data_IF_113213201980
#
_entry.id   IF_113213201980
#
_cell.length_a   1.000
_cell.length_b   1.000
_cell.length_c   1.000
_cell.angle_alpha   90.00
_cell.angle_beta   90.00
_cell.angle_gamma   90.00
#
_symmetry.space_group_name_H-M   'P 1'
#
loop_
_entity.id
_entity.type
_entity.pdbx_description
1 polymer ?
#
# COMPACT_ATOMS: atom_id res chain seq x y z
N UNK A 1 10.86 -3.43 11.72
CA UNK A 1 10.24 -2.63 11.04
C UNK A 1 10.80 -2.85 9.38
N UNK A 2 11.83 -3.21 9.18
CA UNK A 2 12.25 -3.40 7.99
C UNK A 2 11.94 -4.86 7.45
N UNK A 3 11.77 -5.99 7.96
CA UNK A 3 11.17 -6.92 7.51
C UNK A 3 9.65 -7.37 7.72
N UNK A 4 9.09 -6.47 8.47
CA UNK A 4 7.40 -6.46 8.47
C UNK A 4 7.07 -5.45 7.11
N UNK A 5 7.77 -4.27 6.92
CA UNK A 5 7.82 -3.24 5.35
C UNK A 5 8.03 -4.42 4.37
N UNK A 6 9.10 -5.30 4.40
CA UNK A 6 9.17 -6.23 3.16
C UNK A 6 7.97 -7.33 2.69
N UNK A 7 7.30 -7.91 3.51
CA UNK A 7 6.63 -9.02 3.72
C UNK A 7 4.89 -8.17 3.44
N UNK A 8 4.94 -7.17 3.71
CA UNK A 8 3.55 -6.10 3.31
C UNK A 8 3.56 -5.71 1.92
N UNK A 9 5.39 -5.74 1.51
CA UNK A 9 5.37 -4.99 0.06
C UNK A 9 4.92 -6.71 -0.69
N UNK A 10 5.56 -7.54 -0.40
CA UNK A 10 4.93 -9.05 -0.96
C UNK A 10 4.04 -8.86 -1.06
N UNK A 11 3.15 -8.69 -0.12
CA UNK A 11 1.57 -8.53 -0.18
C UNK A 11 1.07 -7.81 -1.40
N UNK A 12 1.54 -6.56 -1.28
CA UNK A 12 1.12 -5.65 -2.49
C UNK A 12 1.30 -6.39 -3.90
N UNK A 13 2.21 -6.83 -4.01
CA UNK A 13 2.62 -7.10 -5.14
C UNK A 13 1.77 -8.50 -5.87
N UNK A 14 1.29 -9.30 -5.10
CA UNK A 14 0.67 -10.34 -5.13
C UNK A 14 -1.04 -9.89 -5.39
N UNK A 15 -1.52 -8.92 -4.13
CA UNK A 15 -2.64 -8.24 -4.58
C UNK A 15 -3.04 -7.22 -5.54
N UNK A 16 -1.91 -6.75 -6.06
CA UNK A 16 -1.91 -5.87 -7.41
C UNK A 16 -2.23 -6.91 -8.56
N UNK A 17 -1.45 -8.24 -8.35
CA UNK A 17 -1.70 -9.13 -9.50
C UNK A 17 -2.98 -9.31 -9.81
N UNK A 18 -3.66 -9.99 -8.42
CA UNK A 18 -4.91 -10.26 -8.76
C UNK A 18 -5.57 -9.12 -9.39
N UNK A 19 -5.81 -7.88 -8.56
CA UNK A 19 -6.53 -6.78 -9.21
C UNK A 19 -6.44 -6.49 -10.59
N UNK A 20 -4.99 -6.89 -11.17
CA UNK A 20 -5.08 -6.68 -12.63
C UNK A 20 -5.71 -6.91 -13.49
N UNK A 21 -6.52 -8.15 -12.93
CA UNK A 21 -7.61 -9.18 -13.60
C UNK A 21 -9.08 -8.24 -13.47
N UNK A 22 -9.07 -7.61 -13.05
CA UNK A 22 -10.28 -6.11 -13.40
C UNK A 22 -10.32 -5.51 -14.64
N UNK A 23 -8.83 -5.65 -15.10
CA UNK A 23 -8.94 -4.78 -16.71
C UNK A 23 -8.86 -5.53 -17.59
N UNK A 24 -9.55 -6.67 -17.76
CA UNK A 24 -8.94 -7.99 -18.23
C UNK A 24 -10.27 -7.78 -20.04
N UNK A 25 -11.05 -6.89 -19.32
CA UNK A 25 -12.10 -7.00 -20.74
C UNK A 25 -13.28 -7.85 -20.82
N UNK A 26 -13.40 -8.70 -20.29
CA UNK A 26 -14.08 -9.96 -19.96
C UNK A 26 -15.43 -9.94 -19.00
N UNK A 27 -15.77 -9.06 -18.85
CA UNK A 27 -17.10 -8.32 -18.03
C UNK A 27 -17.03 -8.80 -16.36
N UNK A 28 -15.71 -9.28 -15.97
CA UNK A 28 -15.19 -9.31 -15.07
C UNK A 28 -15.53 -11.05 -14.76
N UNK A 29 -15.38 -11.92 -15.77
CA UNK A 29 -15.44 -13.17 -15.38
C UNK A 29 -14.19 -13.57 -14.75
N UNK A 30 -13.52 -13.90 -15.15
CA UNK A 30 -12.04 -13.88 -14.24
C UNK A 30 -11.69 -13.45 -13.42
N UNK A 31 -11.72 -12.15 -12.93
CA UNK A 31 -11.84 -11.54 -11.81
C UNK A 31 -12.39 -12.51 -10.46
N UNK A 32 -13.76 -12.40 -11.14
CA UNK A 32 -15.22 -12.95 -10.19
C UNK A 32 -14.33 -14.60 -9.67
N UNK A 33 -13.92 -15.14 -11.05
CA UNK A 33 -13.60 -16.64 -10.85
C UNK A 33 -12.63 -16.94 -9.78
N UNK A 34 -11.56 -16.04 -10.11
CA UNK A 34 -10.15 -15.76 -8.70
C UNK A 34 -10.59 -15.40 -7.41
N UNK A 35 -11.57 -14.45 -7.27
CA UNK A 35 -12.10 -13.92 -5.94
C UNK A 35 -12.62 -15.38 -5.37
N UNK A 36 -13.48 -16.26 -6.12
CA UNK A 36 -14.17 -17.33 -5.50
C UNK A 36 -13.56 -18.58 -5.08
N UNK A 37 -12.19 -17.74 -5.77
CA UNK A 37 -11.34 -19.61 -5.72
C UNK A 37 -10.98 -19.32 -4.37
N UNK A 38 -9.82 -17.79 -4.13
CA UNK A 38 -9.79 -17.38 -3.06
C UNK A 38 -10.49 -17.35 -1.66
N UNK A 39 -11.66 -17.30 -1.44
CA UNK A 39 -12.84 -17.17 -0.60
C UNK A 39 -13.19 -18.35 -0.12
N UNK A 40 -13.07 -19.22 -0.89
CA UNK A 40 -13.24 -20.60 -0.83
C UNK A 40 -12.42 -21.86 -0.12
N UNK A 41 -10.69 -20.83 -0.72
CA UNK A 41 -9.45 -21.58 -0.37
C UNK A 41 -9.18 -21.78 1.84
N UNK A 42 -9.08 -22.81 2.29
CA UNK A 42 -9.49 -23.08 3.17
C UNK A 42 -7.97 -22.26 3.78
N UNK A 43 -6.56 -21.57 3.26
CA UNK A 43 -5.74 -21.22 3.94
C UNK A 43 -6.30 -19.54 3.84
N UNK A 44 -7.53 -19.63 2.99
CA UNK A 44 -7.89 -17.79 3.44
C UNK A 44 -7.40 -17.00 4.64
N UNK A 45 -8.06 -17.68 5.56
CA UNK A 45 -8.55 -16.70 7.14
C UNK A 45 -7.46 -17.59 7.60
N UNK A 46 -6.54 -18.26 7.62
CA UNK A 46 -5.37 -18.27 8.21
C UNK A 46 -4.14 -17.09 7.98
N UNK A 47 -3.87 -17.21 6.53
CA UNK A 47 -3.40 -16.09 5.71
C UNK A 47 -3.31 -14.66 6.30
N UNK A 48 -5.17 -13.78 6.36
CA UNK A 48 -5.83 -13.31 6.85
C UNK A 48 -5.32 -12.68 8.08
N UNK A 49 -5.42 -13.51 8.71
CA UNK A 49 -4.98 -13.88 10.18
C UNK A 49 -3.57 -13.02 10.71
N UNK A 50 -2.47 -13.80 9.91
CA UNK A 50 -0.81 -13.75 9.70
C UNK A 50 -0.61 -12.17 9.34
N UNK A 51 -1.12 -11.58 8.09
CA UNK A 51 -1.08 -10.50 7.29
C UNK A 51 -1.88 -9.61 8.23
N UNK A 52 -2.70 -9.74 8.80
CA UNK A 52 -3.51 -8.31 9.80
C UNK A 52 -2.24 -8.32 11.12
N UNK A 53 -1.42 -9.36 11.60
CA UNK A 53 -0.73 -9.32 12.94
C UNK A 53 0.83 -9.07 12.10
N UNK A 54 1.06 -8.82 11.15
CA UNK A 54 2.30 -8.28 10.31
C UNK A 54 2.09 -6.91 10.13
N UNK A 55 0.79 -6.38 9.70
CA UNK A 55 0.09 -4.98 9.71
C UNK A 55 0.59 -4.52 11.01
N UNK A 56 -0.31 -5.33 12.09
CA UNK A 56 -0.45 -4.13 13.79
C UNK A 56 0.87 -4.74 13.93
N UNK A 57 1.77 -5.22 14.39
CA UNK A 57 3.27 -5.54 14.54
C UNK A 57 3.95 -3.91 13.70
N UNK A 58 3.76 -4.29 12.19
CA UNK A 58 4.14 -2.46 11.57
C UNK A 58 4.09 -1.66 12.57
N UNK A 59 2.65 -1.24 12.41
CA UNK A 59 2.11 -0.22 13.26
C UNK A 59 3.19 0.35 14.22
N UNK A 60 2.90 -0.65 15.07
CA UNK A 60 3.97 -0.54 16.69
C UNK A 60 5.18 -0.73 16.76
N UNK A 61 5.62 -1.35 15.68
CA UNK A 61 7.12 -1.07 15.55
C UNK A 61 7.81 0.57 14.94
N UNK A 62 6.53 1.14 14.03
CA UNK A 62 6.91 2.71 13.45
C UNK A 62 6.31 3.94 14.58
N UNK A 63 5.62 3.79 15.24
CA UNK A 63 4.94 4.04 16.87
C UNK A 63 6.34 4.09 17.66
N UNK A 64 7.58 2.73 17.73
CA UNK A 64 8.23 2.49 18.75
C UNK A 64 9.48 3.36 18.37
N UNK A 65 9.41 3.62 17.06
CA UNK A 65 11.02 4.21 16.49
C UNK A 65 10.77 5.29 16.40
N UNK A 66 9.59 5.85 16.19
CA UNK A 66 9.16 7.37 16.03
C UNK A 66 9.19 8.39 17.33
N UNK A 67 9.12 7.47 18.58
CA UNK A 67 8.54 7.64 19.99
C UNK A 67 10.65 8.11 20.16
N UNK A 68 11.45 6.78 20.20
CA UNK A 68 12.68 6.72 20.30
C UNK A 68 13.28 7.88 19.94
N UNK A 69 13.27 8.13 18.54
CA UNK A 69 13.71 9.06 17.66
C UNK A 69 13.63 10.84 18.34
N UNK A 70 12.12 10.81 18.93
CA UNK A 70 11.83 11.96 20.09
C UNK A 70 12.62 11.97 20.64
N UNK A 71 12.21 10.81 21.67
CA UNK A 71 13.17 11.21 23.26
C UNK A 71 14.59 11.12 22.86
N UNK A 72 15.36 10.84 21.67
CA UNK A 72 16.71 11.13 21.81
C UNK A 72 17.26 12.34 20.96
N UNK A 73 16.28 13.37 20.76
CA UNK A 73 16.26 14.56 20.16
C UNK A 73 15.52 15.65 20.72
N UNK A 74 15.16 15.88 21.96
CA UNK A 74 14.33 16.85 22.75
C UNK A 74 14.30 18.38 22.09
N UNK A 75 15.50 18.63 21.75
CA UNK A 75 15.82 19.84 21.22
C UNK A 75 16.01 19.98 19.03
N UNK A 76 15.09 20.67 18.74
CA UNK A 76 15.14 20.62 17.12
C UNK A 76 16.16 21.30 16.78
N UNK A 77 16.72 20.97 15.39
CA UNK A 77 17.82 21.40 14.78
C UNK A 77 17.94 22.89 14.88
N UNK A 78 18.30 23.78 15.26
CA UNK A 78 18.35 25.31 14.63
C UNK A 78 18.85 25.77 13.20
N UNK A 79 19.02 25.14 12.10
CA UNK A 79 19.97 24.79 11.26
C UNK A 79 19.83 23.24 10.21
N UNK A 80 18.57 23.86 9.13
CA UNK A 80 18.78 22.21 8.62
C UNK A 80 19.38 22.32 7.20
N UNK A 81 21.19 22.57 7.82
CA UNK A 81 22.23 22.37 6.75
C UNK A 81 21.75 20.66 6.78
N UNK A 82 21.11 20.36 5.45
CA UNK A 82 21.20 18.61 5.26
C UNK A 82 22.48 18.34 4.79
N UNK A 83 24.06 18.33 5.68
CA UNK A 83 24.70 17.38 5.47
C UNK A 83 24.29 15.99 5.94
N UNK A 84 24.19 14.98 4.44
CA UNK A 84 23.72 14.00 4.53
C UNK A 84 22.13 13.52 4.78
N UNK A 85 21.36 14.25 4.16
CA UNK A 85 19.84 13.36 3.26
C UNK A 85 18.94 13.37 4.44
N UNK A 86 18.66 14.03 5.12
CA UNK A 86 17.32 14.25 5.67
C UNK A 86 16.42 14.04 4.50
N UNK A 87 16.07 13.43 4.05
CA UNK A 87 14.96 13.93 2.82
C UNK A 87 13.65 13.95 3.13
N UNK A 88 12.94 15.52 2.40
CA UNK A 88 11.49 15.27 2.64
C UNK A 88 11.10 14.03 3.27
N UNK A 89 11.10 13.29 2.22
CA UNK A 89 10.28 12.06 2.78
C UNK A 89 10.57 11.39 4.04
N UNK A 90 11.64 11.57 4.39
CA UNK A 90 12.10 11.05 5.99
C UNK A 90 11.42 11.87 7.04
N UNK A 91 11.01 13.40 7.03
CA UNK A 91 10.06 13.76 7.48
C UNK A 91 8.21 13.64 7.32
N UNK A 92 8.43 12.65 6.36
CA UNK A 92 6.76 12.81 6.17
C UNK A 92 6.04 11.19 6.45
N UNK A 93 7.23 10.61 6.68
CA UNK A 93 6.54 8.93 7.40
C UNK A 93 5.82 8.50 7.46
N UNK A 94 5.31 9.85 9.06
CA UNK A 94 4.66 9.03 9.71
C UNK A 94 3.18 9.66 9.42
N UNK A 95 2.90 10.71 8.26
CA UNK A 95 1.36 11.02 7.95
C UNK A 95 1.67 9.83 6.33
N UNK A 96 2.73 9.72 5.94
CA UNK A 96 2.22 9.01 4.58
C UNK A 96 1.58 7.85 4.91
N UNK A 97 2.61 6.73 6.30
CA UNK A 97 1.71 5.83 7.25
C UNK A 97 0.67 5.87 7.57
N UNK A 98 0.11 6.93 8.48
CA UNK A 98 -1.33 7.33 9.05
C UNK A 98 -2.33 7.63 7.65
N UNK A 99 -1.90 8.06 6.57
CA UNK A 99 -2.96 7.98 5.54
C UNK A 99 -2.75 6.77 5.02
N UNK A 100 -2.11 6.27 5.11
CA UNK A 100 -2.32 4.46 4.12
C UNK A 100 -2.54 3.82 5.22
N UNK A 101 -2.74 4.15 6.84
CA UNK A 101 -3.67 3.16 7.79
C UNK A 101 -4.86 3.65 7.48
N UNK A 102 -5.06 5.08 7.23
CA UNK A 102 -6.79 5.01 6.96
C UNK A 102 -7.55 4.68 5.86
N UNK A 103 -6.03 4.96 4.80
CA UNK A 103 -6.60 4.17 3.47
C UNK A 103 -7.25 2.54 3.75
N UNK A 104 -6.22 2.13 4.38
CA UNK A 104 -6.62 0.60 4.48
C UNK A 104 -7.94 0.32 4.91
N UNK A 105 -8.42 1.24 6.17
CA UNK A 105 -9.68 0.94 7.05
C UNK A 105 -10.55 1.02 5.88
N UNK A 106 -10.64 2.01 5.33
CA UNK A 106 -11.45 2.55 3.95
C UNK A 106 -11.63 1.57 3.07
N UNK A 107 -10.95 0.99 2.59
CA UNK A 107 -10.37 0.10 1.56
C UNK A 107 -11.64 -1.36 2.16
N UNK A 108 -10.91 -1.90 3.33
CA UNK A 108 -11.34 -3.11 3.61
C UNK A 108 -13.16 -3.00 3.76
N UNK A 109 -13.69 -1.54 4.45
CA UNK A 109 -14.97 -1.26 4.79
C UNK A 109 -15.61 -1.53 3.37
N UNK A 110 -14.86 -0.58 2.38
CA UNK A 110 -15.47 -0.63 1.02
C UNK A 110 -15.92 -2.09 0.07
N UNK A 111 -14.59 -2.89 0.11
CA UNK A 111 -14.62 -3.86 -0.36
C UNK A 111 -14.72 -5.42 0.12
N UNK A 112 -14.14 -5.29 1.71
CA UNK A 112 -13.99 -6.87 2.19
C UNK A 112 -15.54 -6.91 2.94
N UNK A 113 -15.63 -5.68 3.89
CA UNK A 113 -16.99 -5.76 4.64
C UNK A 113 -17.98 -5.02 4.16
N UNK A 114 -18.36 -4.61 3.07
CA UNK A 114 -19.41 -4.30 2.27
C UNK A 114 -20.83 -5.10 2.14
N UNK A 115 -22.05 -4.87 2.59
CA UNK A 115 -22.90 -5.93 1.98
C UNK A 115 -23.11 -5.85 0.09
N UNK A 116 -22.97 -7.04 -0.38
CA UNK A 116 -22.76 -6.61 -1.92
C UNK A 116 -24.28 -7.68 -2.30
N UNK A 117 -25.49 -7.47 -1.68
CA UNK A 117 -26.63 -7.33 -1.99
C UNK A 117 -26.87 -8.25 -2.76
N UNK A 118 -26.08 -9.29 -2.93
CA UNK A 118 -26.03 -10.47 -4.29
C UNK A 118 -25.16 -10.18 -5.26
N UNK A 119 -24.66 -8.77 -5.36
CA UNK A 119 -23.88 -8.64 -6.54
C UNK A 119 -22.54 -9.19 -6.18
N UNK A 120 -21.79 -9.27 -7.62
CA UNK A 120 -20.27 -9.57 -7.80
C UNK A 120 -19.50 -8.80 -7.25
N UNK A 121 -18.51 -9.49 -6.61
CA UNK A 121 -16.79 -8.72 -6.11
C UNK A 121 -16.45 -7.49 -7.48
N UNK A 122 -16.66 -8.58 -8.76
CA UNK A 122 -16.84 -7.15 -10.10
C UNK A 122 -17.60 -5.84 -9.61
N UNK A 123 -18.81 -6.31 -9.86
CA UNK A 123 -19.90 -5.57 -9.71
C UNK A 123 -19.79 -4.27 -8.98
N UNK A 124 -19.16 -4.33 -7.53
CA UNK A 124 -19.31 -3.96 -6.22
C UNK A 124 -18.13 -2.70 -6.81
N UNK A 125 -16.96 -3.47 -7.24
CA UNK A 125 -16.18 -2.64 -7.64
C UNK A 125 -15.77 -2.10 -8.71
N UNK A 126 -16.68 -1.99 -9.86
CA UNK A 126 -17.39 -1.51 -10.81
C UNK A 126 -18.26 -0.25 -10.30
N UNK A 127 -19.20 -0.70 -9.97
CA UNK A 127 -20.18 0.70 -9.20
C UNK A 127 -19.48 1.26 -8.58
N UNK A 128 -18.67 0.68 -7.41
CA UNK A 128 -17.90 2.26 -6.69
C UNK A 128 -17.06 2.79 -7.36
N UNK A 129 -16.11 2.37 -8.52
CA UNK A 129 -15.84 3.55 -9.07
C UNK A 129 -16.32 4.23 -10.04
N UNK A 130 -17.62 4.43 -10.17
CA UNK A 130 -18.75 5.13 -10.92
C UNK A 130 -18.62 6.00 -9.98
N UNK A 131 -18.30 6.49 -9.00
CA UNK A 131 -18.16 7.66 -8.11
C UNK A 131 -16.66 8.29 -8.29
N UNK A 132 -16.80 9.98 -8.57
CA UNK A 132 -15.88 10.54 -8.59
C UNK A 132 -14.98 10.65 -7.11
N UNK A 133 -15.72 11.16 -6.05
CA UNK A 133 -14.77 10.71 -4.92
C UNK A 133 -14.16 9.87 -4.28
N UNK A 134 -14.67 7.83 -5.18
CA UNK A 134 -13.94 7.50 -4.51
C UNK A 134 -12.51 7.21 -5.62
N UNK A 135 -12.70 7.31 -6.91
CA UNK A 135 -11.77 7.24 -7.95
C UNK A 135 -10.50 8.36 -7.50
N UNK A 136 -11.08 9.45 -7.12
CA UNK A 136 -10.21 10.41 -7.17
C UNK A 136 -9.53 10.07 -5.43
N UNK A 137 -10.12 9.94 -4.57
CA UNK A 137 -9.57 9.55 -3.13
C UNK A 137 -8.81 8.06 -2.99
N UNK A 138 -9.08 7.05 -4.23
CA UNK A 138 -7.93 6.52 -4.18
C UNK A 138 -6.86 6.53 -5.27
N UNK A 139 -6.84 7.78 -5.99
CA UNK A 139 -5.47 7.98 -6.56
C UNK A 139 -4.67 8.61 -6.14
N UNK A 140 -5.41 9.69 -5.08
CA UNK A 140 -4.56 10.34 -3.63
C UNK A 140 -3.94 9.36 -2.55
N UNK A 141 -5.07 8.61 -2.58
CA UNK A 141 -3.97 7.50 -1.49
C UNK A 141 -2.79 6.38 -2.26
N UNK A 142 -3.04 6.18 -3.61
CA UNK A 142 -1.70 5.43 -4.38
C UNK A 142 -0.93 6.45 -4.20
N UNK A 143 -0.74 7.90 -4.36
CA UNK A 143 0.52 8.54 -4.62
C UNK A 143 0.81 8.71 -3.11
N UNK A 144 0.21 8.74 -2.22
CA UNK A 144 0.93 8.74 -0.67
C UNK A 144 1.33 7.11 -0.61
N UNK A 145 0.73 6.48 -1.18
CA UNK A 145 1.56 4.78 -0.84
C UNK A 145 2.70 4.87 -1.42
N UNK A 146 2.90 5.31 -2.71
CA UNK A 146 4.00 5.49 -3.53
C UNK A 146 5.37 6.12 -2.74
N UNK A 147 5.22 7.15 -2.52
CA UNK A 147 5.98 7.84 -1.00
C UNK A 147 5.98 7.04 0.60
N UNK A 148 5.44 6.31 0.72
CA UNK A 148 5.60 5.61 1.62
C UNK A 148 6.31 4.46 1.56
N UNK A 149 6.27 3.66 0.32
CA UNK A 149 7.03 2.70 -0.04
C UNK A 149 8.35 2.98 -0.37
N UNK A 150 8.43 4.34 -1.07
CA UNK A 150 10.04 4.81 -1.90
C UNK A 150 10.54 5.09 -0.72
N UNK A 151 9.98 5.18 0.77
CA UNK A 151 10.47 5.37 1.74
C UNK A 151 10.88 4.48 2.88
N UNK A 152 10.42 3.34 2.85
CA UNK A 152 10.57 2.29 3.25
C UNK A 152 11.06 1.39 2.89
N UNK A 153 11.23 1.32 1.43
CA UNK A 153 12.62 0.78 0.56
C UNK A 153 14.25 1.42 0.83
N UNK A 154 13.98 2.18 1.36
CA UNK A 154 15.76 3.37 1.85
C UNK A 154 16.00 2.99 3.10
N UNK A 155 14.76 3.02 3.75
CA UNK A 155 14.78 2.72 5.19
C UNK A 155 15.42 1.29 5.43
N UNK A 156 14.40 0.20 4.71
CA UNK A 156 14.71 -0.97 4.42
C UNK A 156 16.32 -1.33 4.53
N UNK A 157 16.59 -1.01 3.04
CA UNK A 157 18.30 -1.03 2.51
C UNK A 157 19.36 -0.51 3.44
N UNK A 158 18.86 0.46 4.35
CA UNK A 158 20.16 1.14 4.93
C UNK A 158 20.25 0.27 6.25
N UNK A 159 18.92 -0.28 6.73
CA UNK A 159 19.11 -1.13 8.04
C UNK A 159 19.39 -2.77 7.48
N UNK A 160 19.76 -2.62 6.00
CA UNK A 160 20.62 -4.51 5.64
C UNK A 160 21.64 -4.19 5.15
N UNK A 161 22.08 -2.99 5.64
CA UNK A 161 23.66 -2.25 4.94
C UNK A 161 23.91 -2.01 3.76
N UNK A 162 22.66 -2.25 2.95
CA UNK A 162 22.87 -2.40 1.05
C UNK A 162 22.89 -0.60 0.57
N UNK A 163 22.50 0.34 1.00
CA UNK A 163 21.86 1.67 1.18
C UNK A 163 23.21 2.67 0.12
N UNK A 164 24.41 1.65 -0.30
CA UNK A 164 25.49 2.38 -1.23
C UNK A 164 25.40 1.67 -2.80
N UNK A 165 24.19 1.00 -2.86
CA UNK A 165 23.92 0.37 -4.54
C UNK A 165 22.93 1.36 -5.10
N UNK A 166 23.55 1.62 -6.24
CA UNK A 166 22.82 2.72 -6.61
C UNK A 166 21.73 1.69 -7.93
N UNK A 167 22.04 0.18 -8.61
CA UNK A 167 20.94 -0.24 -8.78
C UNK A 167 19.75 -0.98 -7.93
N UNK A 168 20.00 -0.92 -6.55
CA UNK A 168 18.85 -1.35 -5.93
C UNK A 168 18.33 0.09 -5.60
N UNK A 169 18.70 1.56 -5.58
CA UNK A 169 18.10 2.38 -5.37
C UNK A 169 16.99 2.40 -6.98
N UNK A 170 17.45 1.88 -7.97
CA UNK A 170 16.66 1.79 -9.05
C UNK A 170 15.62 1.12 -9.29
N UNK A 171 15.37 0.20 -8.65
CA UNK A 171 15.18 -0.85 -8.75
C UNK A 171 13.92 -0.45 -7.79
N UNK A 172 14.08 -0.17 -6.59
CA UNK A 172 13.44 0.33 -5.74
C UNK A 172 12.20 1.39 -5.95
N UNK A 173 12.56 2.08 -6.79
CA UNK A 173 11.59 3.29 -7.30
C UNK A 173 11.06 2.46 -8.57
N UNK A 174 11.35 1.65 -9.58
CA UNK A 174 10.42 0.79 -10.57
C UNK A 174 9.36 0.33 -9.90
N UNK A 175 9.70 -0.56 -8.54
CA UNK A 175 8.81 -0.70 -8.07
C UNK A 175 7.88 -0.52 -6.99
N UNK A 176 8.30 0.90 -6.85
CA UNK A 176 7.04 1.60 -6.12
C UNK A 176 6.14 2.25 -7.05
N UNK A 177 6.67 2.60 -8.09
CA UNK A 177 6.15 3.11 -9.30
C UNK A 177 5.25 1.96 -10.08
N UNK A 178 5.45 0.63 -10.58
CA UNK A 178 4.76 -0.50 -10.70
C UNK A 178 3.43 -0.52 -9.40
N UNK A 179 3.79 -0.60 -8.61
CA UNK A 179 2.57 -0.58 -7.75
C UNK A 179 2.02 0.18 -7.32
N UNK A 180 2.23 1.58 -7.07
CA UNK A 180 1.96 2.45 -7.29
C UNK A 180 0.83 3.32 -8.07
N UNK A 181 1.10 3.28 -9.10
CA UNK A 181 0.58 3.13 -10.14
C UNK A 181 0.36 1.83 -11.34
N UNK A 182 0.24 1.23 -11.09
CA UNK A 182 -0.82 -0.15 -10.97
C UNK A 182 -1.97 0.07 -10.33
N UNK A 183 -2.20 0.29 -9.11
CA UNK A 183 -3.40 0.30 -8.12
C UNK A 183 -3.85 2.08 -8.75
N UNK A 184 -3.63 2.76 -9.21
CA UNK A 184 -4.34 4.05 -9.19
C UNK A 184 -4.47 3.83 -10.94
N UNK A 185 -4.33 3.16 -11.78
CA UNK A 185 -4.51 2.94 -13.26
C UNK A 185 -5.94 2.26 -12.99
N UNK A 186 -6.35 1.41 -11.91
CA UNK A 186 -7.41 0.71 -11.67
C UNK A 186 -9.09 1.17 -11.79
N UNK A 187 -9.00 2.27 -10.73
CA UNK A 187 -10.08 3.16 -10.46
C UNK A 187 -9.94 3.96 -11.74
N UNK A 188 -8.78 4.36 -12.45
CA UNK A 188 -9.02 5.54 -13.24
C UNK A 188 -9.37 4.68 -14.89
N UNK A 189 -9.36 3.66 -14.89
CA UNK A 189 -9.47 2.73 -16.15
C UNK A 189 -10.86 2.51 -16.06
N UNK A 190 -11.63 2.30 -15.21
CA UNK A 190 -12.72 1.85 -14.57
C UNK A 190 -13.47 3.12 -14.92
N UNK A 191 -13.36 4.18 -14.34
CA UNK A 191 -14.11 5.15 -14.72
C UNK A 191 -13.99 5.82 -15.99
N UNK A 192 -12.89 5.82 -16.82
CA UNK A 192 -12.91 6.35 -18.19
C UNK A 192 -13.13 5.24 -19.08
N UNK A 193 -13.59 4.06 -18.65
CA UNK A 193 -14.20 2.89 -19.68
C UNK A 193 -15.59 2.56 -19.63
N UNK A 194 -16.21 3.63 -18.93
CA UNK A 194 -17.68 3.56 -19.21
C UNK A 194 -18.00 4.20 -19.64
#
# INVERSE_FOLDING_TARGET
MALTGLLLFGFLLVHLSGNLLLLKGDGGATFNAYSEFLVHHPLLIPVEFILVGIFLLHIVLAISVARDNRRARPVGYRMTASVGGRSVSSRTMIYSGLTTLIFVVVHLKTFKYADRAGDSLYGLVVATFTNELYVGGYAVAMVLLGFHLWHAFQSAFQTLGLHARPRLRRLSIGLCILIAGGFAMIPLAIYLGR
#
